data_IF_819813058197
#
_entry.id   IF_819813058197
#
_cell.length_a   1.000
_cell.length_b   1.000
_cell.length_c   1.000
_cell.angle_alpha   90.00
_cell.angle_beta   90.00
_cell.angle_gamma   90.00
#
_symmetry.space_group_name_H-M   'P 1'
#
loop_
_entity.id
_entity.type
_entity.pdbx_description
1 polymer ?
#
# COMPACT_ATOMS: atom_id res chain seq x y z
N UNK A 1 -9.00 -46.81 -38.50
CA UNK A 1 -7.60 -46.34 -38.11
C UNK A 1 -7.04 -45.13 -38.07
N UNK A 2 -7.31 -44.54 -37.59
CA UNK A 2 -6.38 -43.50 -37.70
C UNK A 2 -5.25 -43.54 -37.62
N UNK A 3 -4.09 -43.18 -38.04
CA UNK A 3 -2.58 -43.62 -37.86
C UNK A 3 -1.72 -42.93 -36.52
N UNK A 4 -1.49 -43.72 -36.03
CA UNK A 4 -0.64 -43.42 -34.49
C UNK A 4 0.02 -41.73 -35.04
N UNK A 5 0.49 -41.72 -36.17
CA UNK A 5 1.16 -40.44 -36.95
C UNK A 5 0.05 -38.99 -36.60
N UNK A 6 -0.67 -39.49 -36.94
CA UNK A 6 -1.95 -38.50 -36.51
C UNK A 6 -2.16 -37.81 -35.47
N UNK A 7 -2.53 -39.17 -34.74
CA UNK A 7 -2.63 -38.51 -33.19
C UNK A 7 -1.16 -37.95 -32.32
N UNK A 8 -0.13 -37.97 -32.82
CA UNK A 8 1.26 -37.79 -32.66
C UNK A 8 1.29 -36.49 -32.64
N UNK A 9 1.15 -36.32 -34.23
CA UNK A 9 1.15 -34.74 -34.78
C UNK A 9 -0.18 -34.33 -34.40
N UNK A 10 -1.30 -34.48 -33.95
CA UNK A 10 -2.31 -33.47 -33.14
C UNK A 10 -1.44 -33.26 -31.45
N UNK A 11 -1.03 -34.27 -30.91
CA UNK A 11 -0.57 -34.00 -29.34
C UNK A 11 0.79 -33.63 -29.41
N UNK A 12 1.59 -33.27 -30.17
CA UNK A 12 2.58 -32.47 -31.01
C UNK A 12 1.99 -31.04 -30.80
N UNK A 13 1.06 -30.83 -31.59
CA UNK A 13 0.30 -29.24 -31.78
C UNK A 13 0.14 -28.74 -30.72
N UNK A 14 -0.44 -29.71 -29.89
CA UNK A 14 -1.24 -29.70 -28.39
C UNK A 14 -0.30 -29.37 -27.79
N UNK A 15 1.00 -30.05 -27.80
CA UNK A 15 1.87 -29.58 -26.38
C UNK A 15 2.08 -28.40 -26.75
N UNK A 16 2.36 -27.65 -27.73
CA UNK A 16 2.79 -26.35 -27.72
C UNK A 16 1.71 -25.25 -27.67
N UNK A 17 1.03 -25.59 -26.02
CA UNK A 17 0.51 -24.23 -25.98
C UNK A 17 0.97 -22.72 -26.11
N UNK A 18 1.44 -22.56 -26.97
CA UNK A 18 2.11 -21.58 -27.60
C UNK A 18 0.81 -20.64 -28.14
N UNK A 19 0.03 -19.82 -27.28
CA UNK A 19 -1.11 -19.25 -28.08
C UNK A 19 -0.40 -18.02 -29.05
N UNK A 20 -0.26 -18.20 -30.63
CA UNK A 20 0.25 -18.09 -31.60
C UNK A 20 0.38 -16.55 -31.29
N UNK A 21 1.28 -15.65 -31.28
CA UNK A 21 1.49 -14.24 -30.75
C UNK A 21 0.50 -13.47 -31.95
N UNK A 22 -0.75 -12.78 -31.21
CA UNK A 22 -1.39 -11.73 -32.19
C UNK A 22 -0.62 -10.64 -32.38
N UNK A 23 0.17 -10.13 -31.66
CA UNK A 23 0.80 -9.04 -31.99
C UNK A 23 1.93 -8.90 -33.16
N UNK A 24 2.01 -7.94 -33.82
CA UNK A 24 3.53 -7.80 -34.30
C UNK A 24 4.42 -7.13 -33.23
N UNK A 25 5.79 -7.48 -33.27
CA UNK A 25 7.15 -7.27 -32.15
C UNK A 25 6.30 -5.41 -32.12
N UNK A 26 6.25 -4.85 -31.24
CA UNK A 26 5.58 -3.49 -30.67
C UNK A 26 6.43 -3.32 -29.97
N UNK A 27 7.14 -1.90 -29.87
CA UNK A 27 8.46 -1.49 -28.94
C UNK A 27 10.10 -1.15 -29.40
N UNK A 28 10.77 -0.79 -29.11
CA UNK A 28 12.45 -0.93 -29.15
C UNK A 28 12.95 -2.16 -28.48
N UNK A 29 13.67 -3.00 -29.04
CA UNK A 29 14.53 -3.60 -28.58
C UNK A 29 15.54 -2.52 -27.31
N UNK A 30 16.36 -3.92 -26.46
CA UNK A 30 17.55 -3.06 -25.76
C UNK A 30 18.27 -3.02 -26.25
N UNK A 31 19.18 -3.58 -27.63
CA UNK A 31 20.26 -3.38 -28.47
C UNK A 31 19.97 -3.43 -29.66
N UNK A 32 20.39 -3.08 -30.56
CA UNK A 32 20.44 -3.22 -31.93
C UNK A 32 20.04 -1.87 -33.16
N UNK A 33 19.66 -2.02 -34.10
CA UNK A 33 19.15 -1.00 -35.11
C UNK A 33 18.11 -0.60 -34.22
N UNK A 34 17.61 0.64 -33.77
CA UNK A 34 16.68 1.41 -33.09
C UNK A 34 15.97 0.55 -31.77
N UNK A 35 17.15 0.05 -31.25
CA UNK A 35 17.02 -0.22 -29.71
C UNK A 35 17.14 1.04 -28.94
N UNK A 36 16.62 0.74 -27.59
CA UNK A 36 16.84 1.94 -26.56
C UNK A 36 18.06 1.96 -26.45
N UNK A 37 19.02 1.23 -26.42
CA UNK A 37 20.71 1.42 -25.76
C UNK A 37 21.38 1.49 -27.55
N UNK A 38 20.94 1.35 -28.40
CA UNK A 38 21.74 1.10 -29.81
C UNK A 38 21.93 1.67 -30.16
N UNK A 39 22.83 3.09 -29.63
CA UNK A 39 23.28 4.24 -29.82
C UNK A 39 24.21 4.27 -30.25
N UNK A 40 25.21 4.62 -31.18
CA UNK A 40 26.74 4.58 -31.68
C UNK A 40 27.45 5.67 -29.97
N UNK A 41 28.13 5.36 -29.75
CA UNK A 41 29.08 6.17 -28.42
C UNK A 41 28.34 6.24 -27.17
N UNK A 42 27.64 5.28 -26.64
CA UNK A 42 26.78 5.33 -25.34
C UNK A 42 28.19 4.92 -24.74
N UNK A 43 27.94 5.41 -23.03
CA UNK A 43 29.04 5.38 -21.94
C UNK A 43 28.35 3.81 -21.47
N UNK A 44 28.66 2.85 -20.79
CA UNK A 44 28.61 1.69 -19.94
C UNK A 44 27.61 1.91 -19.28
N UNK A 45 27.48 2.59 -18.62
CA UNK A 45 26.76 3.24 -17.35
C UNK A 45 26.05 3.73 -17.57
N UNK A 46 24.74 3.11 -17.48
CA UNK A 46 23.47 3.68 -17.26
C UNK A 46 22.70 3.82 -16.13
N UNK A 47 22.41 5.22 -15.81
CA UNK A 47 21.20 6.04 -14.95
C UNK A 47 20.07 5.97 -14.84
N UNK A 48 19.19 4.64 -14.23
CA UNK A 48 18.04 4.83 -14.49
C UNK A 48 17.16 6.61 -13.61
N UNK A 49 16.22 6.88 -13.93
CA UNK A 49 15.25 7.99 -13.23
C UNK A 49 14.20 7.52 -12.42
N UNK A 50 13.87 6.07 -12.47
CA UNK A 50 12.70 5.61 -11.86
C UNK A 50 12.67 5.98 -10.48
N UNK A 51 11.70 6.12 -9.94
CA UNK A 51 11.49 6.45 -8.62
C UNK A 51 10.69 5.04 -8.47
N UNK A 52 11.52 4.33 -7.29
CA UNK A 52 10.79 3.30 -6.66
C UNK A 52 9.44 3.19 -5.57
N UNK A 53 8.34 2.76 -5.84
CA UNK A 53 7.55 3.31 -4.36
C UNK A 53 8.18 2.52 -3.61
N UNK A 54 8.76 3.61 -2.62
CA UNK A 54 7.91 3.32 -0.87
C UNK A 54 6.99 3.59 0.15
N UNK A 55 7.10 2.75 0.85
CA UNK A 55 5.34 3.01 1.42
C UNK A 55 4.98 1.96 2.63
N UNK A 56 3.77 1.55 3.03
CA UNK A 56 3.16 0.84 3.41
C UNK A 56 3.44 -0.65 2.79
N UNK A 57 3.51 -0.38 1.89
CA UNK A 57 3.12 -2.47 1.54
C UNK A 57 4.58 -2.95 1.76
N UNK A 58 5.96 -2.18 2.40
CA UNK A 58 6.99 -2.87 2.15
C UNK A 58 7.03 -3.53 4.00
N UNK A 59 6.08 -2.72 4.65
CA UNK A 59 6.33 -3.07 6.06
C UNK A 59 5.12 -3.96 6.55
N UNK A 60 4.33 -4.36 5.41
CA UNK A 60 3.06 -5.35 6.03
C UNK A 60 3.41 -7.15 5.90
N UNK A 61 3.66 -7.73 6.39
CA UNK A 61 3.75 -9.01 6.30
C UNK A 61 3.09 -9.81 5.66
N UNK A 62 3.04 -10.93 5.46
CA UNK A 62 2.69 -11.51 4.32
C UNK A 62 2.00 -12.88 4.88
N UNK A 63 0.88 -12.95 4.55
CA UNK A 63 0.45 -14.52 5.49
C UNK A 63 -0.56 -15.51 4.44
N UNK A 64 0.02 -16.29 4.29
CA UNK A 64 -0.59 -17.02 3.36
C UNK A 64 -1.58 -17.84 3.63
N UNK A 65 -2.95 -17.57 2.98
CA UNK A 65 -4.12 -18.40 2.87
C UNK A 65 -4.12 -19.64 1.75
N UNK A 66 -5.02 -20.54 2.38
CA UNK A 66 -5.18 -21.74 1.68
C UNK A 66 -6.26 -22.04 1.01
N UNK A 67 -7.80 -21.06 1.70
CA UNK A 67 -8.72 -20.98 1.16
C UNK A 67 -9.24 -19.81 0.01
N UNK A 68 -10.26 -20.63 -0.75
CA UNK A 68 -10.61 -19.12 -2.49
C UNK A 68 -11.40 -18.47 -1.62
N UNK A 69 -12.00 -18.54 -0.86
CA UNK A 69 -13.09 -17.56 0.01
C UNK A 69 -12.61 -17.13 1.35
N UNK A 70 -11.58 -16.38 2.23
CA UNK A 70 -11.50 -16.15 3.24
C UNK A 70 -12.95 -15.69 4.43
N UNK A 71 -13.45 -16.08 5.34
CA UNK A 71 -14.62 -15.24 6.08
C UNK A 71 -13.97 -14.85 7.25
N UNK A 72 -13.88 -13.74 7.90
CA UNK A 72 -13.57 -13.42 8.52
C UNK A 72 -14.91 -12.88 9.91
N UNK A 73 -15.08 -13.67 11.04
CA UNK A 73 -16.11 -13.19 11.59
C UNK A 73 -15.53 -12.20 13.38
N UNK A 74 -16.91 -11.80 13.36
CA UNK A 74 -16.60 -10.12 14.56
C UNK A 74 -17.65 -10.53 15.42
N UNK A 75 -17.30 -10.54 17.26
CA UNK A 75 -18.03 -10.04 17.78
C UNK A 75 -18.24 -8.87 18.01
N UNK A 76 -19.49 -7.98 17.62
CA UNK A 76 -20.44 -7.05 17.54
C UNK A 76 -20.47 -6.43 19.12
N UNK A 77 -21.09 -6.94 19.83
CA UNK A 77 -21.49 -7.09 20.89
C UNK A 77 -22.58 -7.63 21.69
N UNK A 78 -23.15 -7.07 22.98
CA UNK A 78 -23.94 -8.35 23.75
C UNK A 78 -25.12 -6.98 23.71
N UNK A 79 -26.62 -7.31 23.40
CA UNK A 79 -27.99 -7.21 23.97
C UNK A 79 -28.01 -6.90 25.40
N UNK A 80 -28.77 -5.66 25.79
CA UNK A 80 -29.15 -6.04 27.05
C UNK A 80 -29.57 -7.30 27.66
N UNK A 81 -29.29 -7.34 28.74
CA UNK A 81 -30.26 -8.57 29.75
C UNK A 81 -31.82 -8.49 29.43
N UNK A 82 -32.63 -9.13 29.35
CA UNK A 82 -34.31 -8.72 29.41
C UNK A 82 -35.17 -9.66 30.44
N UNK A 83 -35.86 -9.20 31.20
CA UNK A 83 -36.53 -9.62 32.63
C UNK A 83 -36.19 -8.48 33.47
N UNK A 84 -36.68 -8.81 34.66
CA UNK A 84 -36.57 -8.17 35.95
C UNK A 84 -35.68 -8.98 37.15
N UNK A 85 -35.12 -8.33 38.35
CA UNK A 85 -34.17 -9.02 38.96
C UNK A 85 -35.46 -9.33 40.05
N UNK A 86 -35.82 -10.39 40.26
CA UNK A 86 -37.36 -11.12 41.20
C UNK A 86 -36.80 -10.97 42.39
N UNK A 87 -38.06 -10.25 43.12
CA UNK A 87 -38.27 -9.15 44.34
C UNK A 87 -38.14 -10.89 45.65
N UNK A 88 -38.28 -11.97 45.25
CA UNK A 88 -38.27 -13.23 46.27
C UNK A 88 -36.70 -13.94 46.03
N UNK A 89 -36.21 -14.43 47.15
CA UNK A 89 -34.52 -15.46 46.60
C UNK A 89 -34.54 -16.51 45.65
N UNK A 90 -35.86 -17.02 45.28
CA UNK A 90 -35.83 -18.18 44.61
C UNK A 90 -36.79 -17.31 43.30
N UNK A 91 -36.96 -16.25 42.82
CA UNK A 91 -37.54 -16.00 41.55
C UNK A 91 -36.37 -15.77 40.30
N UNK A 92 -37.11 -16.46 39.30
CA UNK A 92 -35.93 -16.45 38.11
C UNK A 92 -35.57 -15.22 37.90
N UNK A 93 -34.15 -14.81 37.68
CA UNK A 93 -33.51 -13.75 37.83
C UNK A 93 -33.74 -13.37 35.58
N UNK A 94 -33.24 -12.32 35.37
CA UNK A 94 -33.23 -11.77 33.96
C UNK A 94 -32.20 -12.46 33.25
N UNK A 95 -32.77 -12.94 31.77
CA UNK A 95 -31.98 -13.60 30.92
C UNK A 95 -30.93 -12.59 30.20
N UNK A 96 -29.73 -13.28 30.10
CA UNK A 96 -28.86 -12.73 29.43
C UNK A 96 -28.96 -12.17 27.57
N UNK A 97 -28.62 -11.50 27.37
CA UNK A 97 -28.50 -10.62 26.38
C UNK A 97 -27.80 -11.89 25.34
N UNK A 98 -28.09 -11.52 24.08
CA UNK A 98 -28.24 -12.68 22.85
C UNK A 98 -26.48 -12.07 22.36
N UNK A 99 -26.06 -12.59 21.67
CA UNK A 99 -24.91 -11.89 21.05
C UNK A 99 -24.96 -11.99 19.68
N UNK A 100 -24.50 -10.78 19.10
CA UNK A 100 -24.47 -9.66 18.39
C UNK A 100 -22.97 -10.41 17.56
N UNK A 101 -22.99 -11.08 16.39
CA UNK A 101 -21.94 -11.04 15.11
C UNK A 101 -22.00 -10.72 14.09
N UNK A 102 -20.90 -10.17 13.22
CA UNK A 102 -20.46 -9.77 11.52
C UNK A 102 -19.41 -10.56 11.12
N UNK A 103 -20.03 -10.83 9.60
CA UNK A 103 -18.69 -11.79 8.67
C UNK A 103 -18.12 -10.76 8.09
N UNK A 104 -17.08 -10.43 8.08
CA UNK A 104 -16.22 -9.67 6.72
C UNK A 104 -15.67 -10.43 5.66
N UNK A 105 -15.14 -10.44 4.46
CA UNK A 105 -14.77 -11.35 3.40
C UNK A 105 -13.72 -9.88 2.86
N UNK A 106 -12.80 -11.13 2.60
CA UNK A 106 -11.45 -10.10 2.03
C UNK A 106 -11.22 -11.17 0.25
N UNK A 107 -11.35 -10.17 -0.40
CA UNK A 107 -11.15 -10.75 -2.00
C UNK A 107 -10.09 -10.94 -2.26
N UNK A 108 -9.38 -12.28 -2.76
CA UNK A 108 -8.02 -11.99 -3.44
C UNK A 108 -8.01 -12.01 -5.07
N UNK A 109 -6.74 -11.31 -5.03
CA UNK A 109 -6.48 -10.61 -6.47
C UNK A 109 -6.36 -11.91 -7.56
N UNK A 110 -6.04 -12.03 -8.59
CA UNK A 110 -5.34 -12.70 -9.50
C UNK A 110 -5.18 -11.81 -10.77
N UNK A 111 -3.21 -11.25 -10.22
CA UNK A 111 -2.24 -10.87 -11.24
C UNK A 111 -1.62 -11.97 -12.57
N UNK A 112 -1.97 -10.94 -13.76
CA UNK A 112 -1.30 -11.57 -15.10
C UNK A 112 -0.63 -10.94 -15.79
N UNK A 113 0.77 -10.56 -15.81
CA UNK A 113 1.08 -10.00 -16.73
C UNK A 113 2.23 -10.72 -17.99
N UNK A 114 2.14 -10.49 -19.46
CA UNK A 114 2.47 -10.54 -19.93
C UNK A 114 3.86 -10.19 -20.64
N UNK A 115 5.08 -10.89 -20.98
CA UNK A 115 6.27 -10.03 -21.32
C UNK A 115 5.98 -9.32 -22.94
N UNK A 116 6.59 -9.09 -23.64
CA UNK A 116 6.63 -8.59 -24.57
C UNK A 116 7.33 -9.38 -25.53
N UNK A 117 6.64 -9.44 -26.87
CA UNK A 117 7.12 -10.47 -27.27
C UNK A 117 8.34 -10.33 -27.98
N UNK A 118 9.55 -11.30 -28.60
CA UNK A 118 11.00 -11.16 -28.65
C UNK A 118 11.19 -11.53 -30.40
N UNK A 119 12.05 -10.59 -30.99
CA UNK A 119 12.03 -11.06 -32.51
C UNK A 119 13.54 -11.48 -31.89
N UNK A 120 13.60 -13.02 -32.08
CA UNK A 120 14.69 -13.82 -32.15
C UNK A 120 15.68 -13.42 -33.00
N UNK A 121 14.85 -13.04 -34.37
CA UNK A 121 16.25 -12.75 -35.22
C UNK A 121 17.26 -11.50 -35.29
N UNK A 122 16.48 -10.72 -34.10
CA UNK A 122 17.21 -9.19 -34.03
C UNK A 122 18.01 -8.94 -32.60
N UNK A 123 17.87 -10.39 -31.60
CA UNK A 123 18.05 -10.30 -30.67
C UNK A 123 19.81 -10.71 -30.34
N UNK A 124 20.56 -9.80 -29.88
CA UNK A 124 21.98 -9.43 -29.90
C UNK A 124 22.76 -8.92 -31.30
N UNK A 125 21.92 -8.23 -32.15
CA UNK A 125 22.09 -7.78 -33.20
C UNK A 125 22.94 -6.69 -32.38
N UNK A 126 24.44 -6.01 -32.80
CA UNK A 126 24.83 -4.65 -33.08
C UNK A 126 24.37 -4.03 -34.22
N UNK A 127 23.96 -2.87 -33.80
CA UNK A 127 23.56 -2.03 -35.54
C UNK A 127 25.35 -1.45 -36.54
N UNK A 128 25.76 -0.81 -35.29
CA UNK A 128 27.10 -0.59 -35.72
C UNK A 128 28.39 -1.03 -34.43
N UNK A 129 29.66 -1.18 -35.14
CA UNK A 129 30.76 -1.72 -34.38
C UNK A 129 30.78 -0.92 -33.06
N UNK A 130 30.64 0.09 -33.18
CA UNK A 130 30.90 1.16 -31.99
C UNK A 130 29.39 1.18 -30.78
N UNK A 131 28.59 0.20 -30.84
CA UNK A 131 27.87 -0.14 -29.95
C UNK A 131 28.22 -1.07 -28.86
N UNK A 132 27.90 -0.73 -27.73
CA UNK A 132 28.76 -1.85 -26.84
C UNK A 132 27.75 -2.51 -26.06
N UNK A 133 28.02 -3.43 -26.08
CA UNK A 133 27.36 -4.91 -25.43
C UNK A 133 27.62 -4.47 -24.37
N UNK A 134 28.10 -4.34 -23.55
CA UNK A 134 28.67 -4.18 -21.96
C UNK A 134 27.90 -3.06 -21.38
N UNK A 135 26.68 -3.15 -21.28
CA UNK A 135 26.24 -2.28 -20.56
C UNK A 135 25.38 -2.27 -19.17
N UNK A 136 26.32 -1.63 -18.07
CA UNK A 136 25.64 -1.69 -16.71
C UNK A 136 24.57 -0.60 -16.02
N UNK A 137 23.86 -0.80 -15.60
CA UNK A 137 23.05 -0.07 -14.65
C UNK A 137 23.50 0.33 -13.11
N UNK A 138 23.60 1.32 -12.90
CA UNK A 138 24.42 1.46 -11.80
C UNK A 138 23.11 1.64 -10.47
N UNK A 139 22.20 1.81 -10.42
CA UNK A 139 21.40 2.17 -9.30
C UNK A 139 20.20 0.65 -9.73
N UNK A 140 21.38 -0.04 -9.66
CA UNK A 140 19.71 -1.57 -9.82
C UNK A 140 18.08 -1.29 -9.47
N UNK A 141 17.07 -1.09 -10.55
CA UNK A 141 15.92 -0.89 -10.43
C UNK A 141 15.02 -2.00 -9.43
N UNK A 142 15.60 -2.87 -9.08
CA UNK A 142 14.84 -4.41 -8.39
C UNK A 142 15.51 -4.21 -6.96
N UNK A 143 14.52 -5.24 -6.30
CA UNK A 143 15.27 -5.42 -5.03
C UNK A 143 16.12 -6.86 -5.45
N UNK A 144 16.99 -6.39 -4.61
CA UNK A 144 18.79 -7.37 -4.84
C UNK A 144 18.40 -9.25 -4.99
N UNK A 145 17.03 -9.46 -4.99
CA UNK A 145 16.90 -10.86 -4.55
C UNK A 145 16.45 -11.66 -6.00
N UNK A 146 17.22 -11.32 -7.00
CA UNK A 146 16.00 -12.23 -8.62
C UNK A 146 17.41 -13.04 -9.37
N UNK A 147 18.98 -12.93 -8.45
CA UNK A 147 19.87 -13.09 -9.49
C UNK A 147 20.37 -14.41 -9.03
N UNK A 148 19.77 -15.53 -10.24
CA UNK A 148 20.22 -16.89 -9.92
C UNK A 148 19.34 -17.70 -10.71
N UNK A 149 19.57 -17.37 -11.86
CA UNK A 149 18.49 -18.78 -13.07
C UNK A 149 19.91 -18.61 -14.49
N UNK A 150 19.95 -19.76 -15.03
CA UNK A 150 20.40 -20.19 -16.49
C UNK A 150 22.07 -20.57 -16.29
N UNK A 151 22.69 -21.51 -15.96
CA UNK A 151 24.26 -21.84 -16.12
C UNK A 151 24.57 -21.99 -17.38
N UNK A 152 24.22 -22.26 -18.28
CA UNK A 152 24.74 -23.49 -19.49
C UNK A 152 24.40 -23.15 -20.59
N UNK A 153 24.52 -21.96 -21.56
CA UNK A 153 24.44 -21.41 -22.90
C UNK A 153 25.78 -21.04 -23.20
N UNK A 154 26.25 -20.92 -24.50
CA UNK A 154 27.08 -20.23 -24.74
C UNK A 154 27.63 -18.80 -24.44
N UNK A 155 28.67 -18.63 -24.11
CA UNK A 155 28.75 -17.56 -23.54
C UNK A 155 28.68 -16.01 -23.85
N UNK A 156 28.46 -15.60 -24.80
CA UNK A 156 28.33 -14.41 -25.81
C UNK A 156 27.10 -14.10 -26.02
N UNK A 157 26.43 -14.50 -27.09
CA UNK A 157 25.03 -14.66 -27.54
C UNK A 157 24.14 -14.79 -26.71
N UNK A 158 24.14 -16.24 -26.02
CA UNK A 158 23.92 -16.21 -24.75
C UNK A 158 23.50 -15.29 -23.51
N UNK A 159 24.78 -14.42 -23.61
CA UNK A 159 24.54 -13.35 -22.22
C UNK A 159 23.72 -12.33 -22.50
N UNK A 160 23.91 -12.26 -24.22
CA UNK A 160 22.79 -11.04 -24.50
C UNK A 160 21.40 -11.54 -24.90
N UNK A 161 21.09 -12.48 -25.61
CA UNK A 161 19.79 -12.86 -25.39
C UNK A 161 19.34 -12.79 -23.94
N UNK A 162 20.00 -13.73 -22.92
CA UNK A 162 19.50 -13.73 -21.56
C UNK A 162 19.13 -12.42 -21.10
N UNK A 163 20.27 -11.45 -21.63
CA UNK A 163 19.86 -9.84 -20.82
C UNK A 163 18.82 -8.84 -21.98
N UNK A 164 18.48 -9.17 -22.74
CA UNK A 164 17.34 -8.91 -23.48
C UNK A 164 16.00 -9.63 -22.59
N UNK A 165 16.11 -11.03 -22.83
CA UNK A 165 14.89 -11.67 -21.94
C UNK A 165 14.85 -11.27 -20.24
N UNK A 166 15.81 -10.77 -19.65
CA UNK A 166 16.23 -10.51 -18.57
C UNK A 166 15.48 -8.81 -18.42
N UNK A 167 15.79 -8.28 -19.06
CA UNK A 167 15.02 -6.78 -19.44
C UNK A 167 14.01 -6.43 -19.34
N UNK A 168 12.92 -8.00 -19.89
CA UNK A 168 11.52 -8.35 -20.11
C UNK A 168 11.17 -8.59 -18.72
N UNK A 169 11.78 -9.54 -18.22
CA UNK A 169 11.47 -9.97 -16.99
C UNK A 169 11.22 -8.63 -15.78
N UNK A 170 12.29 -8.39 -16.18
CA UNK A 170 12.68 -6.99 -14.81
C UNK A 170 11.48 -5.90 -15.49
N UNK A 171 10.90 -5.56 -16.89
CA UNK A 171 9.78 -4.50 -17.26
C UNK A 171 8.55 -5.48 -16.51
N UNK A 172 8.05 -6.63 -16.02
CA UNK A 172 7.14 -7.55 -15.60
C UNK A 172 7.01 -7.28 -14.37
N UNK A 173 8.30 -7.03 -13.71
CA UNK A 173 8.13 -6.60 -12.19
C UNK A 173 7.97 -5.29 -11.75
N UNK A 174 8.89 -3.99 -12.62
CA UNK A 174 8.38 -3.24 -12.70
C UNK A 174 6.59 -2.95 -12.88
N UNK A 175 6.74 -3.36 -13.56
CA UNK A 175 5.17 -2.99 -13.43
C UNK A 175 4.11 -3.94 -12.23
N UNK A 176 4.19 -5.17 -12.21
CA UNK A 176 3.93 -5.83 -10.86
C UNK A 176 3.68 -4.45 -9.92
N UNK A 177 4.94 -4.02 -9.16
CA UNK A 177 5.42 -3.33 -8.92
C UNK A 177 4.43 -2.22 -8.24
N UNK A 178 4.38 -1.14 -9.32
CA UNK A 178 3.42 -0.01 -9.37
C UNK A 178 2.07 0.01 -9.59
N UNK A 179 1.53 -1.50 -9.79
CA UNK A 179 -0.03 -1.96 -10.03
C UNK A 179 -0.30 -2.56 -8.65
N UNK A 180 0.55 -3.28 -8.31
CA UNK A 180 0.48 -3.40 -6.62
C UNK A 180 0.47 -2.22 -5.58
N UNK A 181 0.98 -1.36 -5.90
CA UNK A 181 1.53 -0.34 -4.82
C UNK A 181 0.11 0.98 -4.85
N UNK A 182 -0.22 0.81 -6.07
CA UNK A 182 -1.49 1.61 -6.30
C UNK A 182 -2.36 1.03 -5.79
N UNK A 183 -3.10 -0.34 -6.27
CA UNK A 183 -4.24 -0.70 -5.54
C UNK A 183 -4.03 -1.85 -4.45
N UNK A 184 -3.24 -1.28 -3.71
CA UNK A 184 -2.98 -1.46 -2.43
C UNK A 184 -3.98 0.04 -1.56
N UNK A 185 -4.57 0.95 -2.30
CA UNK A 185 -5.24 1.85 -1.46
C UNK A 185 -6.70 1.81 -2.48
N UNK A 186 -6.62 1.80 -3.62
CA UNK A 186 -8.05 2.01 -4.53
C UNK A 186 -7.97 0.76 -5.50
N UNK A 187 -7.80 -0.77 -4.59
CA UNK A 187 -8.33 -1.95 -5.31
C UNK A 187 -9.57 -2.18 -5.07
N UNK A 188 -10.08 -2.21 -6.25
CA UNK A 188 -11.61 -2.18 -6.29
C UNK A 188 -12.79 -3.12 -5.76
N UNK A 189 -11.44 -4.61 -5.70
CA UNK A 189 -12.18 -5.86 -5.53
C UNK A 189 -12.97 -6.42 -6.26
N UNK A 190 -13.14 -5.59 -7.93
CA UNK A 190 -14.05 -6.58 -8.34
C UNK A 190 -13.09 -6.80 -9.52
N UNK A 191 -13.62 -8.34 -10.03
CA UNK A 191 -12.68 -8.87 -11.05
C UNK A 191 -11.60 -9.57 -10.39
N UNK A 192 -10.51 -9.33 -11.19
CA UNK A 192 -9.61 -9.74 -10.59
C UNK A 192 -8.18 -8.69 -9.87
N UNK A 193 -8.95 -7.64 -9.02
CA UNK A 193 -8.04 -6.92 -8.18
C UNK A 193 -8.78 -7.47 -6.76
N UNK A 194 -7.91 -7.47 -6.15
CA UNK A 194 -7.84 -7.46 -4.02
C UNK A 194 -8.38 -6.46 -4.13
N UNK A 195 -8.71 -6.49 -2.57
CA UNK A 195 -9.44 -5.60 -1.69
C UNK A 195 -8.54 -4.37 -1.21
N UNK A 196 -8.88 -3.45 -1.98
CA UNK A 196 -7.84 -2.20 -1.51
C UNK A 196 -8.41 -1.42 0.16
N UNK A 197 -7.45 -0.72 0.37
CA UNK A 197 -7.43 -0.54 1.91
C UNK A 197 -8.70 0.66 1.67
N UNK A 198 -9.09 1.17 1.16
CA UNK A 198 -10.43 2.14 0.72
C UNK A 198 -11.61 1.65 1.02
N UNK A 199 -11.47 0.14 0.35
CA UNK A 199 -12.77 -0.48 0.82
C UNK A 199 -12.88 -1.16 2.27
N UNK A 200 -11.53 -1.56 2.89
CA UNK A 200 -11.50 -1.79 4.38
C UNK A 200 -11.79 -0.56 5.21
N UNK A 201 -11.24 0.50 4.88
CA UNK A 201 -11.44 1.58 6.12
C UNK A 201 -12.68 2.43 5.22
N UNK A 202 -13.90 2.04 5.59
CA UNK A 202 -15.28 2.61 5.39
C UNK A 202 -16.28 2.97 6.41
N UNK A 203 -16.91 4.06 6.28
CA UNK A 203 -17.74 4.43 6.92
C UNK A 203 -19.29 3.86 7.25
N UNK A 204 -19.30 2.58 6.55
CA UNK A 204 -20.55 1.17 7.00
C UNK A 204 -19.54 0.09 6.72
N UNK A 205 -20.21 -0.78 7.37
CA UNK A 205 -19.45 -2.15 7.00
C UNK A 205 -20.94 -3.45 6.62
N UNK A 206 -20.74 -3.97 5.66
CA UNK A 206 -21.80 -5.34 5.69
C UNK A 206 -21.73 -6.45 6.03
N UNK A 207 -22.47 -7.17 6.29
CA UNK A 207 -22.25 -8.48 6.93
C UNK A 207 -21.85 -9.26 5.33
N UNK A 208 -21.01 -9.92 5.04
CA UNK A 208 -20.66 -10.92 3.77
C UNK A 208 -22.28 -11.64 3.60
N UNK A 209 -22.92 -12.28 4.55
CA UNK A 209 -23.52 -13.44 4.56
C UNK A 209 -25.44 -12.86 4.71
N UNK A 210 -25.29 -11.74 5.64
CA UNK A 210 -26.72 -11.64 5.79
C UNK A 210 -26.92 -10.26 5.35
N UNK A 211 -26.00 -9.33 4.26
CA UNK A 211 -26.67 -8.29 3.77
C UNK A 211 -27.04 -7.03 4.63
N UNK A 212 -26.32 -7.79 6.02
CA UNK A 212 -26.96 -6.13 7.25
C UNK A 212 -25.54 -5.31 7.43
N UNK A 213 -26.02 -4.18 7.73
CA UNK A 213 -25.14 -3.37 8.36
C UNK A 213 -24.51 -3.46 9.73
N UNK A 214 -23.24 -3.63 9.94
CA UNK A 214 -22.50 -3.63 11.25
C UNK A 214 -21.93 -2.57 11.33
N UNK A 215 -22.58 -1.92 12.48
CA UNK A 215 -21.93 -0.10 12.13
C UNK A 215 -20.78 -0.12 13.50
N UNK A 216 -20.74 -1.78 14.14
CA UNK A 216 -19.52 -1.49 15.02
C UNK A 216 -18.37 -1.56 14.55
N UNK A 217 -18.44 -2.21 13.36
CA UNK A 217 -17.07 -2.60 12.40
C UNK A 217 -16.34 -1.08 11.62
N UNK A 218 -17.45 -0.27 12.04
CA UNK A 218 -17.13 1.01 10.62
C UNK A 218 -15.88 1.98 11.28
N UNK A 219 -14.83 2.27 10.70
CA UNK A 219 -14.24 3.35 10.61
C UNK A 219 -14.33 4.36 10.94
N UNK A 220 -13.62 5.21 11.54
CA UNK A 220 -13.94 6.70 12.04
C UNK A 220 -13.24 7.28 11.08
N UNK A 221 -14.37 7.75 10.24
CA UNK A 221 -13.57 9.19 8.84
C UNK A 221 -14.01 10.25 8.87
N UNK A 222 -13.19 11.19 9.36
CA UNK A 222 -13.36 12.78 9.14
C UNK A 222 -12.76 13.65 7.92
N UNK A 223 -14.44 14.01 6.91
CA UNK A 223 -13.84 14.79 6.37
C UNK A 223 -13.54 16.41 6.66
N UNK A 224 -12.56 16.59 6.04
CA UNK A 224 -11.71 18.29 6.31
C UNK A 224 -11.63 19.17 4.97
N UNK A 225 -12.69 18.55 3.94
CA UNK A 225 -13.13 19.43 2.71
C UNK A 225 -12.10 20.03 2.05
N UNK A 226 -11.30 19.75 1.96
CA UNK A 226 -10.07 20.41 1.70
C UNK A 226 -9.49 21.22 2.09
N UNK A 227 -9.48 21.27 3.41
CA UNK A 227 -8.94 22.35 3.99
C UNK A 227 -7.36 22.94 4.01
N UNK A 228 -6.91 24.11 3.37
CA UNK A 228 -5.92 24.26 3.50
C UNK A 228 -5.02 24.21 4.82
N UNK A 229 -4.04 23.78 5.14
CA UNK A 229 -2.89 23.33 6.09
C UNK A 229 -2.13 24.92 6.05
N UNK A 230 -1.78 25.62 5.33
CA UNK A 230 -1.08 26.91 5.34
C UNK A 230 -2.41 27.87 5.63
N UNK A 231 -3.41 27.53 6.12
CA UNK A 231 -3.70 28.82 6.87
C UNK A 231 -4.48 28.01 8.03
N UNK A 232 -4.40 29.49 8.86
CA UNK A 232 -4.08 29.55 10.36
C UNK A 232 -5.59 28.81 10.87
N UNK A 233 -6.63 28.82 10.42
CA UNK A 233 -7.77 27.68 10.57
C UNK A 233 -7.72 26.35 10.13
N UNK A 234 -7.15 25.80 9.14
CA UNK A 234 -6.82 25.16 8.52
C UNK A 234 -6.12 23.82 9.31
N UNK A 235 -5.15 24.24 9.54
CA UNK A 235 -3.81 23.63 10.06
C UNK A 235 -4.31 23.36 11.65
N UNK A 236 -4.96 24.38 12.29
CA UNK A 236 -5.54 23.93 14.04
C UNK A 236 -6.34 22.51 13.88
N UNK A 237 -7.41 22.82 12.90
CA UNK A 237 -8.56 21.31 12.75
C UNK A 237 -7.66 20.26 12.28
N UNK A 238 -6.83 20.28 10.87
CA UNK A 238 -6.48 19.56 11.11
C UNK A 238 -5.58 18.46 12.39
N UNK A 239 -4.60 19.43 13.03
CA UNK A 239 -4.01 19.01 14.46
C UNK A 239 -5.09 18.06 14.92
N UNK A 240 -6.01 19.06 15.88
CA UNK A 240 -7.40 19.04 16.46
C UNK A 240 -7.77 17.41 16.04
N UNK A 241 -8.41 17.39 14.79
CA UNK A 241 -8.94 16.08 14.69
C UNK A 241 -7.95 15.34 14.18
N UNK A 242 -6.56 14.94 14.14
CA UNK A 242 -5.90 14.01 14.14
C UNK A 242 -5.68 13.59 15.57
N UNK A 243 -5.53 14.17 16.73
CA UNK A 243 -5.67 14.08 18.25
C UNK A 243 -6.38 13.57 18.36
N UNK A 244 -7.73 14.08 18.12
CA UNK A 244 -8.89 13.71 18.84
C UNK A 244 -9.65 12.15 18.54
N UNK A 245 -8.82 11.77 17.37
CA UNK A 245 -9.24 10.32 16.37
C UNK A 245 -7.55 9.75 17.42
N UNK A 246 -6.73 10.08 17.48
CA UNK A 246 -5.77 9.25 18.60
C UNK A 246 -6.43 8.31 19.48
N UNK A 247 -7.04 9.65 20.49
CA UNK A 247 -7.78 9.76 21.68
C UNK A 247 -8.85 8.51 21.24
N UNK A 248 -9.59 8.65 20.64
CA UNK A 248 -10.43 7.70 20.30
C UNK A 248 -9.96 6.24 20.38
N UNK A 249 -9.16 5.78 19.47
CA UNK A 249 -8.82 5.02 18.92
C UNK A 249 -8.52 4.55 19.97
N UNK A 250 -7.12 5.06 20.98
CA UNK A 250 -6.58 4.44 22.18
C UNK A 250 -7.85 3.72 23.33
N UNK A 251 -8.73 4.46 23.30
CA UNK A 251 -9.39 4.41 24.31
C UNK A 251 -10.73 3.30 23.96
N UNK A 252 -10.46 3.32 22.51
CA UNK A 252 -11.76 2.03 22.23
C UNK A 252 -10.34 0.87 22.51
N UNK A 253 -9.42 0.86 22.04
CA UNK A 253 -8.16 -0.55 22.10
C UNK A 253 -8.30 -0.55 23.66
N UNK A 254 -8.13 0.19 24.71
CA UNK A 254 -8.41 -0.35 26.01
C UNK A 254 -9.52 -0.80 26.18
N UNK A 255 -10.66 -0.33 26.15
CA UNK A 255 -12.02 -1.05 26.27
C UNK A 255 -12.21 -1.88 25.84
N UNK A 256 -11.87 -2.24 24.83
CA UNK A 256 -11.58 -3.74 24.00
C UNK A 256 -10.99 -5.03 24.09
N UNK A 257 -10.03 -4.61 25.30
CA UNK A 257 -8.81 -5.01 25.26
C UNK A 257 -8.06 -6.03 24.75
N UNK A 258 -8.00 -5.14 23.46
CA UNK A 258 -7.09 -5.46 22.32
C UNK A 258 -5.28 -4.94 23.41
N UNK A 259 -5.13 -4.46 24.08
CA UNK A 259 -3.58 -4.71 24.78
C UNK A 259 -2.93 -3.52 24.48
N UNK A 260 -2.14 -4.28 24.18
CA UNK A 260 -0.67 -3.13 23.27
C UNK A 260 -1.00 -3.22 22.03
N UNK A 261 -1.42 -1.88 21.33
CA UNK A 261 -1.73 -1.99 19.87
C UNK A 261 -0.70 -1.08 19.14
N UNK A 262 -0.15 -1.62 18.01
CA UNK A 262 0.94 -0.52 17.07
C UNK A 262 0.20 0.08 16.12
N UNK A 263 -0.24 1.27 16.06
CA UNK A 263 -0.45 2.33 15.59
C UNK A 263 0.59 2.72 14.16
N UNK A 264 0.27 2.68 13.25
CA UNK A 264 1.07 3.74 12.26
C UNK A 264 -0.08 4.69 11.25
N UNK A 265 0.73 6.03 11.35
CA UNK A 265 0.04 7.24 10.30
C UNK A 265 0.87 7.17 9.21
N UNK A 266 -0.22 6.61 8.15
CA UNK A 266 0.12 6.79 6.41
C UNK A 266 -0.22 7.77 5.69
N UNK A 267 0.83 8.31 5.09
CA UNK A 267 0.46 10.01 4.44
C UNK A 267 1.36 10.10 3.46
N UNK A 268 1.22 10.76 2.37
CA UNK A 268 2.06 11.55 1.28
C UNK A 268 3.01 12.22 2.11
N UNK A 269 4.66 12.12 1.35
CA UNK A 269 5.85 12.10 1.82
C UNK A 269 5.54 13.80 1.55
N UNK A 270 4.80 14.74 0.74
CA UNK A 270 4.87 16.18 1.25
C UNK A 270 3.98 16.77 1.88
N UNK A 271 2.83 16.15 2.44
CA UNK A 271 2.26 16.59 3.20
C UNK A 271 2.55 15.93 4.37
N UNK A 272 3.58 15.35 5.01
CA UNK A 272 3.85 15.04 6.10
C UNK A 272 5.14 16.56 6.47
N UNK A 273 5.61 16.84 5.42
CA UNK A 273 6.86 17.97 5.38
C UNK A 273 5.77 19.44 5.89
N UNK A 274 4.35 19.79 5.26
CA UNK A 274 3.56 20.52 5.64
C UNK A 274 3.12 20.48 7.29
N UNK A 275 2.67 19.04 7.20
CA UNK A 275 1.68 19.02 8.91
C UNK A 275 3.01 19.62 9.73
N UNK A 276 4.37 18.63 9.57
CA UNK A 276 5.19 19.08 10.42
C UNK A 276 5.90 20.64 10.71
N UNK A 277 5.72 21.47 9.81
CA UNK A 277 5.88 22.80 10.15
C UNK A 277 4.71 23.46 10.68
N UNK A 278 3.29 23.10 10.86
CA UNK A 278 2.67 23.74 11.64
C UNK A 278 2.66 22.86 13.22
N UNK A 279 3.14 21.85 13.17
CA UNK A 279 2.74 20.50 14.32
C UNK A 279 2.93 21.22 15.66
N UNK A 280 4.76 21.76 16.01
CA UNK A 280 5.50 22.33 17.17
C UNK A 280 4.51 23.40 17.12
N UNK A 281 4.31 24.21 16.38
CA UNK A 281 3.48 25.50 16.80
C UNK A 281 1.93 25.33 17.95
N UNK A 282 1.20 24.32 16.95
CA UNK A 282 -0.25 24.00 17.86
C UNK A 282 0.47 23.08 18.76
N UNK A 283 0.94 22.39 18.76
CA UNK A 283 1.63 21.25 19.81
C UNK A 283 1.61 21.86 21.19
N UNK A 284 2.75 22.75 21.32
CA UNK A 284 2.98 23.60 22.12
C UNK A 284 2.50 25.35 22.52
N UNK A 285 1.21 25.39 21.83
CA UNK A 285 0.13 26.17 22.58
C UNK A 285 -1.26 25.29 22.60
N UNK A 286 -1.45 24.12 22.18
CA UNK A 286 -3.08 23.83 22.61
C UNK A 286 -3.23 23.81 23.92
N UNK A 287 -4.60 24.19 24.45
CA UNK A 287 -4.84 24.35 25.62
C UNK A 287 -4.06 25.66 26.00
N UNK A 288 -3.69 26.58 25.83
CA UNK A 288 -3.48 27.48 26.45
C UNK A 288 -4.15 28.79 25.92
N UNK A 289 -5.34 28.50 26.87
CA UNK A 289 -6.65 29.90 26.35
C UNK A 289 -6.14 31.15 27.08
N UNK A 290 -5.64 31.98 26.41
CA UNK A 290 -5.56 33.49 26.72
C UNK A 290 -7.06 34.03 27.87
N UNK A 291 -6.47 34.32 28.87
CA UNK A 291 -7.24 35.08 29.70
C UNK A 291 -7.33 36.00 29.20
N UNK A 292 -7.12 36.77 28.24
CA UNK A 292 -7.55 38.45 27.60
C UNK A 292 -7.39 38.82 26.22
N UNK A 293 -8.01 39.32 25.50
CA UNK A 293 -6.66 39.22 23.84
C UNK A 293 -6.15 39.63 23.64
N UNK A 294 -4.78 39.89 24.44
CA UNK A 294 -3.82 40.41 24.96
C UNK A 294 -2.37 40.36 25.31
N UNK A 295 -2.66 38.80 25.65
CA UNK A 295 -1.70 38.28 26.03
C UNK A 295 -1.41 37.19 24.93
N UNK A 296 0.03 37.65 24.59
CA UNK A 296 0.77 36.63 23.46
C UNK A 296 1.98 35.51 24.10
N UNK A 297 1.71 34.10 23.48
CA UNK A 297 2.08 33.40 24.10
C UNK A 297 3.41 33.33 23.11
N UNK A 298 4.93 33.69 24.14
CA UNK A 298 6.26 33.44 23.47
C UNK A 298 6.38 31.77 23.20
N UNK A 299 6.71 31.45 22.04
CA UNK A 299 7.03 29.85 21.79
C UNK A 299 8.46 29.99 21.15
N UNK A 300 9.64 29.76 21.88
CA UNK A 300 10.89 29.71 21.93
C UNK A 300 11.14 29.25 19.92
N UNK A 301 11.85 29.54 18.93
CA UNK A 301 11.49 29.27 17.54
C UNK A 301 12.89 28.11 17.61
N UNK A 302 13.41 27.82 18.70
CA UNK A 302 14.51 27.01 18.49
C UNK A 302 13.65 25.87 19.15
N UNK A 303 13.65 25.67 19.75
CA UNK A 303 12.28 24.58 20.20
C UNK A 303 11.55 23.95 18.98
N UNK A 304 10.90 24.80 18.75
CA UNK A 304 9.94 24.33 17.55
C UNK A 304 10.70 24.06 16.19
N UNK A 305 12.09 24.37 15.80
CA UNK A 305 12.97 23.75 14.88
C UNK A 305 13.19 22.29 15.08
N UNK A 306 13.86 21.96 16.20
CA UNK A 306 14.74 21.13 17.14
C UNK A 306 13.16 19.98 17.25
N UNK A 307 11.79 20.41 17.21
CA UNK A 307 10.93 19.56 17.08
C UNK A 307 10.68 19.12 16.05
N UNK A 308 10.44 19.98 15.15
CA UNK A 308 10.79 20.27 13.34
C UNK A 308 11.00 18.95 12.93
N UNK A 309 12.31 18.87 13.08
CA UNK A 309 13.58 18.46 12.73
C UNK A 309 13.91 16.85 12.91
N UNK A 310 13.65 16.76 14.31
CA UNK A 310 13.45 15.30 14.90
C UNK A 310 12.27 14.44 14.54
N UNK A 311 11.32 15.18 14.40
CA UNK A 311 9.49 14.66 13.86
C UNK A 311 10.33 13.63 12.45
N UNK A 312 10.89 15.24 11.23
CA UNK A 312 10.96 14.39 10.21
C UNK A 312 12.03 13.90 10.15
N UNK A 313 13.05 13.54 10.32
CA UNK A 313 14.14 12.77 10.69
C UNK A 313 14.08 11.58 11.56
N UNK A 314 13.58 11.36 12.22
CA UNK A 314 12.25 10.21 12.93
C UNK A 314 11.51 9.55 12.17
N UNK A 315 10.75 9.97 11.02
CA UNK A 315 9.61 10.23 10.90
C UNK A 315 8.25 9.82 12.19
N UNK A 316 8.24 10.47 12.78
CA UNK A 316 7.06 10.48 13.66
C UNK A 316 6.41 11.81 14.02
N UNK A 317 5.40 11.83 14.32
CA UNK A 317 4.59 12.87 14.98
C UNK A 317 4.44 12.74 16.03
N UNK A 318 4.43 13.48 17.29
CA UNK A 318 3.78 13.19 19.01
C UNK A 318 2.55 13.80 19.06
N UNK A 319 1.75 12.79 19.53
CA UNK A 319 0.64 12.94 20.11
C UNK A 319 0.17 12.52 21.59
N UNK A 320 -0.18 13.81 22.30
CA UNK A 320 -0.16 13.42 23.75
C UNK A 320 1.20 12.64 24.38
N UNK A 321 2.44 13.20 24.13
CA UNK A 321 3.25 13.13 25.07
C UNK A 321 4.02 11.42 24.15
N UNK A 322 2.85 10.45 23.01
CA UNK A 322 3.67 9.39 22.97
C UNK A 322 4.17 9.61 20.69
N UNK A 323 5.41 9.11 20.64
CA UNK A 323 5.85 9.60 19.13
C UNK A 323 4.98 8.29 18.95
N UNK A 324 4.50 8.64 17.56
CA UNK A 324 3.68 7.43 16.68
C UNK A 324 4.47 7.75 14.82
N UNK A 325 4.86 6.77 14.58
CA UNK A 325 5.56 6.26 13.38
C UNK A 325 4.47 7.18 12.45
N UNK A 326 5.29 7.54 11.42
CA UNK A 326 4.30 7.70 10.50
C UNK A 326 5.35 7.37 9.18
N UNK A 327 4.43 6.60 8.27
CA UNK A 327 4.81 5.87 7.10
C UNK A 327 4.76 6.83 5.78
N UNK A 328 5.64 7.62 5.17
CA UNK A 328 5.20 8.29 3.94
C UNK A 328 5.27 6.93 2.43
N UNK A 329 4.27 7.15 2.08
CA UNK A 329 3.86 6.46 0.81
C UNK A 329 3.70 7.38 -0.33
N UNK A 330 4.15 7.24 -1.76
CA UNK A 330 4.43 8.13 -2.90
C UNK A 330 2.97 6.93 -2.93
N UNK A 331 2.41 6.05 -3.29
CA UNK A 331 1.43 5.27 -4.08
C UNK A 331 0.07 5.69 -3.90
N UNK A 332 -0.08 6.57 -2.45
CA UNK A 332 -1.44 7.40 -2.04
C UNK A 332 -1.18 8.24 -3.29
N UNK A 333 -3.06 8.13 -3.50
CA UNK A 333 -3.61 9.21 -4.68
C UNK A 333 -3.34 10.49 -4.38
N UNK A 334 -3.09 10.94 -5.16
CA UNK A 334 -3.36 13.03 -5.05
C UNK A 334 -4.49 13.40 -5.87
N UNK A 335 -5.06 14.18 -4.78
CA UNK A 335 -6.08 14.89 -5.73
C UNK A 335 -5.54 16.46 -5.75
N UNK A 336 -5.96 17.20 -7.37
CA UNK A 336 -5.29 18.23 -8.06
C UNK A 336 -6.55 19.43 -7.06
N UNK A 337 -6.72 19.66 -6.60
CA UNK A 337 -7.82 20.74 -5.91
C UNK A 337 -7.63 22.39 -6.93
N UNK A 338 -6.31 22.18 -6.71
CA UNK A 338 -6.39 23.93 -7.91
C UNK A 338 -5.57 24.59 -7.39
N UNK A 339 -4.77 25.88 -8.36
CA UNK A 339 -3.84 26.61 -7.73
C UNK A 339 -2.99 25.97 -6.65
N UNK A 340 -2.19 24.91 -7.81
CA UNK A 340 -1.34 24.25 -7.22
C UNK A 340 -0.74 23.55 -5.77
N UNK A 341 -2.38 23.50 -5.18
CA UNK A 341 -2.56 22.68 -4.17
C UNK A 341 -2.98 21.53 -4.23
N UNK A 342 -2.39 20.48 -3.81
CA UNK A 342 -2.84 19.19 -3.62
C UNK A 342 -3.38 18.68 -2.10
N UNK A 343 -4.58 17.59 -2.39
CA UNK A 343 -4.76 16.76 -1.28
C UNK A 343 -4.29 15.46 -1.16
N UNK A 344 -4.39 14.99 0.11
CA UNK A 344 -4.01 13.06 -0.34
C UNK A 344 -4.62 12.88 1.50
N UNK A 345 -5.43 11.86 1.52
CA UNK A 345 -5.72 11.00 2.83
C UNK A 345 -4.44 10.76 3.71
N UNK A 346 -5.02 10.96 4.60
CA UNK A 346 -4.00 10.33 5.90
C UNK A 346 -4.92 9.19 6.77
N UNK A 347 -4.17 8.07 6.60
CA UNK A 347 -5.06 6.24 7.54
C UNK A 347 -3.80 6.26 9.04
N UNK A 348 -4.75 6.20 9.64
CA UNK A 348 -4.38 5.63 11.22
C UNK A 348 -4.58 3.79 11.30
N UNK A 349 -3.46 3.44 10.94
CA UNK A 349 -3.93 1.69 10.79
C UNK A 349 -3.07 0.82 11.48
N UNK A 350 -4.16 0.02 12.63
CA UNK A 350 -3.39 -0.84 13.59
C UNK A 350 -2.34 -1.71 12.39
N UNK A 351 -1.61 -1.84 12.68
CA UNK A 351 0.13 -3.23 12.08
C UNK A 351 -0.56 -4.68 13.07
N UNK A 352 -0.33 -4.18 14.59
CA UNK A 352 -0.44 -5.23 15.22
C UNK A 352 -1.30 -5.05 16.64
N UNK A 353 -2.21 -5.89 17.72
CA UNK A 353 -2.72 -5.61 18.53
C UNK A 353 -2.35 -6.46 19.67
N UNK A 354 -2.30 -6.64 20.68
CA UNK A 354 -2.21 -7.60 22.35
C UNK A 354 -0.34 -7.90 22.10
N UNK A 355 0.42 -7.07 21.90
CA UNK A 355 1.54 -6.87 22.09
C UNK A 355 2.34 -7.96 20.68
N UNK A 356 1.86 -8.35 19.49
CA UNK A 356 2.40 -9.18 18.67
C UNK A 356 1.47 -9.73 18.01
N UNK A 357 -0.30 -9.53 17.36
CA UNK A 357 -0.97 -10.70 16.79
C UNK A 357 -1.25 -9.52 15.46
N UNK A 358 -0.36 -9.91 14.38
CA UNK A 358 -0.79 -9.11 13.17
C UNK A 358 -2.07 -8.69 12.69
N UNK A 359 -2.77 -7.29 12.59
CA UNK A 359 -3.83 -7.29 11.82
C UNK A 359 -4.20 -6.80 10.98
N UNK A 360 -3.45 -6.08 10.12
CA UNK A 360 -2.64 -5.62 9.14
C UNK A 360 -1.98 -6.63 8.13
N UNK A 361 -2.16 -7.00 7.19
CA UNK A 361 -1.10 -8.02 6.27
C UNK A 361 -1.67 -8.56 5.02
N UNK A 362 -0.63 -8.92 4.27
CA UNK A 362 -0.98 -9.37 3.07
C UNK A 362 -1.34 -10.85 3.04
N UNK A 363 -2.52 -10.93 2.24
CA UNK A 363 -3.11 -12.40 2.27
C UNK A 363 -3.03 -13.34 1.03
#
# INVERSE_FOLDING_TARGET
>A
MSTILEQLARELAASQKHATPAGSHQGPMVTGTGGLFGHGCAERDIISSRMQPSGLASMLPTDPTIYDYPLYEYVTGFTAPVGNQGGAACDDGPVAGAMKACTQTAQLGVYKFMTRELDISKVGHASCRSEMFDHRVLNDPLVEQLAGIFPTLPNQDAVMAGREVLARILMVGVAFQDELARQLYVGSGAGNEFAGLEMLVSSTKWDARTGKDCPSLASDIRNMNYACLGSVGGGDAVVRTLTSMWRNLNNNASKMNFGQTRWVIVMRTQLFHEITDIWPCMYMSQGCMSPSPNVTFNVDTGDQINLRDSMRNEKYLIIDGQRVQVVTDDALEEEVVGNGRFASDIYILPLTVRGGVQVLYWE
#
